data_IF_713088147930
#
_entry.id   IF_713088147930
#
_cell.length_a   1.000
_cell.length_b   1.000
_cell.length_c   1.000
_cell.angle_alpha   90.00
_cell.angle_beta   90.00
_cell.angle_gamma   90.00
#
_symmetry.space_group_name_H-M   'P 1'
#
loop_
_entity.id
_entity.type
_entity.pdbx_description
1 polymer ?
#
# COMPACT_ATOMS: atom_id res chain seq x y z
N UNK A 1 -9.41 -30.00 -4.80
CA UNK A 1 -8.50 -29.05 -6.06
C UNK A 1 -8.39 -30.19 -7.45
N UNK A 2 -8.52 -29.37 -8.62
CA UNK A 2 -7.97 -30.07 -9.48
C UNK A 2 -6.58 -29.30 -10.22
N UNK A 3 -5.41 -30.37 -10.34
CA UNK A 3 -4.38 -30.77 -10.31
C UNK A 3 -3.53 -29.85 -11.49
N UNK A 4 -4.27 -29.53 -12.40
CA UNK A 4 -3.68 -27.84 -13.47
C UNK A 4 -3.93 -27.34 -12.80
N UNK A 5 -4.70 -26.62 -12.08
CA UNK A 5 -5.00 -25.39 -11.53
C UNK A 5 -4.40 -25.56 -10.42
N UNK A 6 -3.78 -26.03 -9.75
CA UNK A 6 -2.70 -26.38 -8.59
C UNK A 6 -1.34 -25.71 -9.41
N UNK A 7 -1.25 -26.44 -10.24
CA UNK A 7 0.35 -26.22 -11.34
C UNK A 7 0.25 -24.84 -11.96
N UNK A 8 -0.96 -24.61 -12.50
CA UNK A 8 -0.86 -23.19 -12.95
C UNK A 8 -0.77 -22.12 -11.83
N UNK A 9 -1.38 -22.34 -11.12
CA UNK A 9 -1.21 -21.27 -9.23
C UNK A 9 0.22 -21.27 -9.34
N UNK A 10 1.04 -22.13 -9.27
CA UNK A 10 2.22 -22.76 -8.57
C UNK A 10 3.11 -22.18 -9.62
N UNK A 11 3.07 -22.03 -10.73
CA UNK A 11 3.78 -21.76 -11.78
C UNK A 11 3.83 -19.97 -11.60
N UNK A 12 2.21 -19.11 -11.62
CA UNK A 12 2.42 -18.35 -11.55
C UNK A 12 3.14 -17.76 -10.50
N UNK A 13 2.97 -18.34 -9.21
CA UNK A 13 3.58 -17.66 -7.97
C UNK A 13 5.18 -17.53 -8.38
N UNK A 14 5.57 -18.98 -8.80
CA UNK A 14 7.50 -18.76 -9.33
C UNK A 14 7.71 -17.82 -9.96
N UNK A 15 6.94 -17.44 -11.25
CA UNK A 15 7.62 -16.14 -11.71
C UNK A 15 7.27 -14.67 -10.96
N UNK A 16 6.28 -14.47 -10.45
CA UNK A 16 6.55 -13.65 -9.04
C UNK A 16 7.66 -13.57 -7.92
N UNK A 17 7.92 -14.75 -7.68
CA UNK A 17 9.35 -15.16 -6.72
C UNK A 17 10.40 -14.10 -7.41
N UNK A 18 10.92 -14.83 -8.94
CA UNK A 18 11.90 -14.33 -9.56
C UNK A 18 11.53 -13.06 -10.05
N UNK A 19 10.59 -12.17 -9.86
CA UNK A 19 10.63 -11.02 -9.92
C UNK A 19 11.18 -10.27 -8.49
N UNK A 20 10.66 -10.88 -7.70
CA UNK A 20 10.58 -10.39 -6.26
C UNK A 20 12.04 -10.31 -5.89
N UNK A 21 13.15 -11.27 -6.46
CA UNK A 21 14.39 -11.84 -6.18
C UNK A 21 15.32 -11.09 -7.24
N UNK A 22 14.47 -10.74 -8.55
CA UNK A 22 15.13 -9.22 -8.91
C UNK A 22 15.11 -7.53 -8.59
N UNK A 23 13.89 -7.67 -7.72
CA UNK A 23 13.92 -6.65 -6.84
C UNK A 23 14.76 -6.49 -6.05
N UNK A 24 15.26 -7.76 -4.99
CA UNK A 24 16.01 -7.39 -3.88
C UNK A 24 17.27 -7.21 -4.67
N UNK A 25 17.91 -7.25 -5.60
CA UNK A 25 18.89 -7.01 -6.55
C UNK A 25 18.98 -5.34 -7.42
N UNK A 26 17.91 -5.07 -7.45
CA UNK A 26 16.87 -3.70 -8.29
C UNK A 26 18.11 -2.38 -7.22
N UNK A 27 19.19 -2.31 -7.78
CA UNK A 27 19.87 -0.87 -7.69
C UNK A 27 18.94 -0.16 -8.75
N UNK A 28 17.75 0.76 -7.44
CA UNK A 28 17.47 1.97 -8.49
C UNK A 28 18.38 3.01 -9.07
N UNK A 29 18.00 3.28 -10.43
CA UNK A 29 18.44 4.36 -11.24
C UNK A 29 18.42 5.31 -9.54
N UNK A 30 19.27 5.91 -9.16
CA UNK A 30 19.12 7.00 -8.21
C UNK A 30 18.35 8.32 -8.95
N UNK A 31 16.86 8.63 -8.37
CA UNK A 31 16.08 9.38 -8.68
C UNK A 31 15.58 10.47 -7.89
N UNK A 32 16.39 11.66 -7.74
CA UNK A 32 16.59 12.77 -7.01
C UNK A 32 16.43 13.16 -5.71
N UNK A 33 17.55 13.63 -5.31
CA UNK A 33 17.90 14.48 -3.73
C UNK A 33 17.05 14.00 -2.94
N UNK A 34 17.33 13.14 -2.31
CA UNK A 34 17.19 12.96 -0.71
C UNK A 34 17.71 13.98 -0.35
N UNK A 35 16.85 15.14 -0.19
CA UNK A 35 17.50 16.57 1.21
C UNK A 35 17.83 15.00 2.49
N UNK A 36 19.68 16.10 2.32
CA UNK A 36 20.51 14.87 3.54
C UNK A 36 19.55 15.45 5.12
N UNK A 37 18.86 14.88 5.17
CA UNK A 37 18.47 15.33 6.98
C UNK A 37 19.81 15.05 7.44
N UNK A 38 20.68 15.94 8.29
CA UNK A 38 21.63 16.20 8.58
C UNK A 38 22.33 15.50 10.26
N UNK A 39 21.44 14.05 9.91
CA UNK A 39 21.77 13.01 11.09
C UNK A 39 21.86 11.50 10.42
N UNK A 40 21.53 10.87 9.25
CA UNK A 40 21.50 10.28 9.20
C UNK A 40 22.83 9.02 8.90
N UNK A 41 22.31 8.29 9.66
CA UNK A 41 23.77 7.31 10.49
C UNK A 41 24.60 6.78 9.32
N UNK A 42 25.97 7.30 9.90
CA UNK A 42 26.88 7.20 9.21
C UNK A 42 27.57 5.40 9.12
N UNK A 43 26.84 4.41 8.36
CA UNK A 43 26.94 3.13 8.74
C UNK A 43 26.80 2.07 7.36
N UNK A 44 27.73 1.35 7.02
CA UNK A 44 27.32 0.69 5.71
C UNK A 44 25.79 0.69 5.39
N UNK A 45 25.46 0.76 4.37
CA UNK A 45 24.09 0.48 3.82
C UNK A 45 23.74 -0.96 3.69
N UNK A 46 23.22 -1.51 4.21
CA UNK A 46 22.46 -3.03 3.70
C UNK A 46 22.56 -3.14 2.05
N UNK A 47 23.46 -4.32 1.82
CA UNK A 47 22.91 -4.64 0.03
C UNK A 47 21.65 -5.13 0.37
N UNK A 48 20.80 -4.13 -0.90
CA UNK A 48 19.63 -4.55 -1.01
C UNK A 48 18.40 -3.89 -0.49
N UNK A 49 17.31 -3.58 -1.32
CA UNK A 49 16.46 -3.07 -0.53
C UNK A 49 15.42 -3.98 0.33
N UNK A 50 15.45 -3.41 1.38
CA UNK A 50 15.03 -4.39 3.17
C UNK A 50 13.76 -4.97 2.38
N UNK A 51 12.52 -3.87 2.32
CA UNK A 51 11.46 -4.61 2.20
C UNK A 51 11.26 -5.55 1.04
N UNK A 52 12.12 -6.06 -0.37
CA UNK A 52 11.79 -7.36 -1.04
C UNK A 52 12.25 -8.20 -0.35
N UNK A 53 13.51 -7.39 0.45
CA UNK A 53 14.35 -8.72 1.14
C UNK A 53 12.99 -9.69 2.46
N UNK A 54 12.49 -8.82 3.27
CA UNK A 54 12.22 -9.25 4.42
C UNK A 54 10.93 -9.85 4.13
N UNK A 55 10.02 -9.40 3.02
CA UNK A 55 9.09 -9.96 2.45
C UNK A 55 8.99 -11.55 1.74
N UNK A 56 10.56 -11.28 1.64
CA UNK A 56 10.73 -12.82 0.59
C UNK A 56 11.18 -13.98 1.74
N UNK A 57 11.82 -13.39 3.02
CA UNK A 57 12.21 -14.37 3.82
C UNK A 57 10.73 -14.49 5.04
N UNK A 58 9.32 -13.99 4.97
CA UNK A 58 8.34 -13.92 5.24
C UNK A 58 7.83 -15.41 4.52
N UNK A 59 7.65 -15.22 3.70
CA UNK A 59 6.57 -16.08 2.53
C UNK A 59 7.51 -17.50 2.13
N UNK A 60 9.03 -17.37 2.28
CA UNK A 60 9.71 -18.42 2.05
C UNK A 60 9.63 -19.19 3.37
N UNK A 61 9.81 -18.79 4.44
CA UNK A 61 9.36 -19.65 5.57
C UNK A 61 8.08 -20.66 5.76
N UNK A 62 6.98 -19.37 5.42
CA UNK A 62 5.39 -20.18 5.19
C UNK A 62 5.42 -21.60 4.30
N UNK A 63 6.16 -20.84 3.56
CA UNK A 63 5.93 -22.12 2.26
C UNK A 63 6.91 -23.16 2.44
N UNK A 64 7.77 -23.15 3.09
CA UNK A 64 8.65 -23.97 3.33
C UNK A 64 7.82 -25.06 4.77
N UNK A 65 6.79 -24.38 5.62
CA UNK A 65 6.34 -25.14 6.58
C UNK A 65 5.04 -25.68 5.94
N UNK A 66 4.21 -25.09 4.77
CA UNK A 66 3.26 -26.00 4.19
C UNK A 66 3.89 -27.61 3.26
N UNK A 67 5.20 -27.33 2.91
CA UNK A 67 6.21 -28.12 1.81
C UNK A 67 6.19 -29.28 2.90
N UNK A 68 6.96 -28.80 4.53
CA UNK A 68 6.86 -29.77 5.11
C UNK A 68 6.19 -30.50 5.84
N UNK A 69 4.68 -29.78 5.72
CA UNK A 69 3.56 -30.42 5.86
C UNK A 69 3.13 -31.43 5.22
N UNK A 70 3.01 -31.28 4.22
CA UNK A 70 2.46 -31.89 2.84
C UNK A 70 3.83 -33.22 2.39
N UNK A 71 5.26 -33.03 2.49
CA UNK A 71 6.15 -33.99 2.21
C UNK A 71 5.83 -34.96 2.97
N UNK A 72 5.71 -35.33 3.85
CA UNK A 72 4.94 -36.34 5.10
C UNK A 72 4.41 -37.34 4.23
N UNK A 73 3.27 -37.10 3.35
CA UNK A 73 2.61 -37.62 2.43
C UNK A 73 2.89 -38.19 1.13
N UNK A 74 4.26 -37.08 0.84
CA UNK A 74 4.43 -37.79 -0.73
C UNK A 74 5.69 -38.02 -0.87
N UNK A 75 6.56 -37.47 -0.51
CA UNK A 75 8.08 -37.42 -0.38
C UNK A 75 8.94 -37.59 1.50
N UNK A 76 8.58 -38.99 2.17
CA UNK A 76 8.98 -38.40 3.54
C UNK A 76 10.05 -37.91 4.05
N UNK A 77 11.05 -39.01 2.96
CA UNK A 77 12.41 -39.28 3.22
C UNK A 77 13.44 -37.63 2.94
N UNK A 78 12.39 -36.48 2.01
CA UNK A 78 13.23 -35.23 1.66
C UNK A 78 13.62 -34.58 2.41
N UNK A 79 14.65 -33.99 2.88
CA UNK A 79 14.88 -32.64 3.43
C UNK A 79 14.82 -31.73 2.35
N UNK A 80 14.66 -30.00 3.04
CA UNK A 80 14.35 -29.10 1.78
C UNK A 80 15.31 -28.02 2.51
N UNK A 81 15.73 -26.81 2.01
CA UNK A 81 16.19 -25.77 2.50
C UNK A 81 15.05 -24.58 2.54
N UNK A 82 15.26 -23.61 3.77
CA UNK A 82 14.17 -22.52 3.90
C UNK A 82 15.03 -21.66 2.29
N UNK A 83 14.86 -21.74 1.08
CA UNK A 83 14.57 -20.95 -0.43
C UNK A 83 13.39 -21.81 -1.56
N UNK A 84 12.56 -20.66 -1.52
CA UNK A 84 11.98 -20.53 -2.51
C UNK A 84 11.90 -21.58 -3.92
N UNK A 85 13.16 -21.22 -4.79
CA UNK A 85 13.06 -22.00 -5.79
C UNK A 85 12.97 -23.84 -5.53
N UNK A 86 13.22 -24.42 -4.66
CA UNK A 86 13.33 -25.51 -4.37
C UNK A 86 11.99 -26.06 -3.71
N UNK A 87 11.60 -25.50 -2.75
CA UNK A 87 10.31 -25.55 -2.45
C UNK A 87 9.51 -25.40 -3.89
N UNK A 88 9.24 -24.25 -4.69
CA UNK A 88 8.56 -23.93 -5.88
C UNK A 88 8.84 -25.04 -7.00
N UNK A 89 9.75 -26.14 -6.94
CA UNK A 89 10.25 -27.05 -7.79
C UNK A 89 9.67 -28.17 -7.03
N UNK A 90 9.90 -28.70 -6.30
CA UNK A 90 9.11 -29.77 -5.38
C UNK A 90 7.08 -29.47 -5.64
N UNK A 91 6.60 -28.17 -5.36
CA UNK A 91 5.13 -28.29 -5.75
C UNK A 91 4.88 -28.31 -6.92
N UNK A 92 5.49 -27.78 -7.96
CA UNK A 92 5.36 -27.93 -9.08
C UNK A 92 5.22 -29.44 -9.92
N UNK A 93 6.85 -30.06 -9.71
CA UNK A 93 7.29 -31.46 -9.92
C UNK A 93 5.44 -32.41 -9.29
N UNK A 94 5.37 -32.30 -7.57
CA UNK A 94 4.23 -32.92 -7.39
C UNK A 94 3.33 -32.63 -7.26
N UNK A 95 2.85 -31.72 -8.15
CA UNK A 95 1.52 -30.88 -8.11
C UNK A 95 0.12 -31.94 -8.37
N UNK A 96 0.67 -33.29 -8.53
CA UNK A 96 -0.87 -34.18 -9.16
C UNK A 96 -0.94 -34.80 -7.73
N UNK A 97 0.00 -35.44 -7.07
CA UNK A 97 0.04 -36.09 -5.82
C UNK A 97 -0.59 -34.74 -4.45
N UNK A 98 -0.10 -33.37 -5.04
CA UNK A 98 -0.73 -33.25 -3.67
C UNK A 98 -1.84 -32.14 -4.01
N UNK A 99 -2.70 -32.14 -5.28
CA UNK A 99 -3.86 -32.03 -5.36
C UNK A 99 -4.87 -33.31 -4.77
N UNK A 100 -4.39 -34.67 -4.87
CA UNK A 100 -5.11 -35.62 -4.12
C UNK A 100 -5.09 -35.03 -2.19
N UNK A 101 -4.37 -34.33 -1.98
CA UNK A 101 -4.33 -34.53 -0.43
C UNK A 101 -5.56 -33.25 0.00
N UNK A 102 -6.71 -33.17 1.10
CA UNK A 102 -7.09 -32.77 1.79
C UNK A 102 -7.06 -31.69 1.89
N UNK A 103 -5.86 -31.11 2.02
CA UNK A 103 -4.72 -29.72 2.51
C UNK A 103 -4.84 -28.97 0.46
N UNK A 104 -5.57 -29.75 -0.46
CA UNK A 104 -4.68 -29.04 -1.55
C UNK A 104 -5.57 -27.66 -1.60
N UNK A 105 -6.63 -27.57 -1.81
CA UNK A 105 -7.93 -25.76 -1.36
C UNK A 105 -6.90 -25.04 -0.43
N UNK A 106 -6.35 -25.18 0.92
CA UNK A 106 -5.78 -24.54 1.77
C UNK A 106 -4.68 -23.83 1.03
N UNK A 107 -3.79 -25.07 0.56
CA UNK A 107 -2.31 -24.72 -0.28
C UNK A 107 -2.28 -24.25 -1.31
N UNK A 108 -3.28 -24.09 -2.35
CA UNK A 108 -4.00 -23.25 -3.37
C UNK A 108 -4.07 -21.77 -3.36
N UNK A 109 -4.79 -21.93 -1.97
CA UNK A 109 -5.10 -20.49 -1.48
C UNK A 109 -3.71 -19.65 -0.78
N UNK A 110 -2.57 -20.34 -0.10
CA UNK A 110 -2.02 -19.60 0.41
C UNK A 110 -1.13 -19.31 -1.13
N UNK A 111 -0.37 -20.08 -2.00
CA UNK A 111 0.02 -19.82 -2.92
C UNK A 111 -0.89 -18.67 -4.00
N UNK A 112 -1.81 -18.58 -3.86
CA UNK A 112 -2.95 -17.59 -4.30
C UNK A 112 -2.42 -15.88 -3.59
N UNK A 113 -2.64 -16.51 -2.44
CA UNK A 113 -2.10 -15.17 -1.29
C UNK A 113 -0.91 -14.49 -1.28
N UNK A 114 0.36 -15.44 -1.12
CA UNK A 114 1.61 -14.70 -1.46
C UNK A 114 2.01 -14.46 -2.69
N UNK A 115 1.59 -14.78 -3.99
CA UNK A 115 1.07 -13.98 -5.08
C UNK A 115 0.90 -12.46 -4.89
N UNK A 116 -0.54 -12.44 -4.36
CA UNK A 116 -1.16 -11.06 -3.95
C UNK A 116 -0.13 -10.64 -3.36
N UNK A 117 0.67 -10.79 -2.43
CA UNK A 117 1.63 -9.90 -1.74
C UNK A 117 2.95 -9.21 -2.33
N UNK A 118 3.44 -10.26 -2.88
CA UNK A 118 4.12 -9.93 -3.68
C UNK A 118 4.06 -9.03 -5.17
N UNK A 119 2.63 -9.15 -5.46
CA UNK A 119 2.31 -7.72 -6.40
C UNK A 119 2.02 -6.59 -5.98
N UNK A 120 1.18 -7.04 -4.52
CA UNK A 120 0.70 -5.14 -3.89
C UNK A 120 2.54 -4.71 -3.54
N UNK A 121 3.45 -5.43 -3.34
CA UNK A 121 4.79 -4.65 -3.05
C UNK A 121 5.54 -4.21 -4.59
N UNK A 122 5.25 -5.18 -5.38
CA UNK A 122 5.96 -4.64 -6.97
C UNK A 122 5.42 -3.64 -7.49
N UNK A 123 3.97 -4.10 -7.66
CA UNK A 123 2.93 -3.23 -8.35
C UNK A 123 1.74 -2.81 -7.58
N UNK A 124 2.50 -1.33 -6.45
CA UNK A 124 1.18 -0.82 -5.78
C UNK A 124 0.17 -0.48 -7.02
N UNK A 125 -1.12 -0.49 -6.51
CA UNK A 125 -2.05 0.47 -7.21
C UNK A 125 -1.95 1.76 -7.17
N UNK A 126 -2.33 2.66 -8.11
CA UNK A 126 -2.07 3.93 -8.05
C UNK A 126 -3.11 4.76 -6.90
N UNK A 127 -2.36 5.64 -6.23
CA UNK A 127 -3.21 6.23 -5.42
C UNK A 127 -4.45 6.59 -5.66
N UNK A 128 -5.56 6.10 -5.01
CA UNK A 128 -7.07 6.31 -5.63
C UNK A 128 -7.32 8.16 -5.79
N UNK A 129 -7.75 8.86 -6.48
CA UNK A 129 -7.32 10.02 -7.38
C UNK A 129 -8.87 10.42 -6.89
N UNK A 130 -9.65 9.50 -7.01
CA UNK A 130 -11.39 9.93 -6.95
C UNK A 130 -11.80 9.60 -5.80
N UNK A 131 -10.89 10.02 -4.55
CA UNK A 131 -11.80 10.63 -2.95
C UNK A 131 -12.05 11.51 -3.19
N UNK A 132 -13.70 11.67 -2.76
CA UNK A 132 -14.04 12.94 -2.42
C UNK A 132 -13.67 13.83 -1.65
N UNK A 133 -13.24 15.40 -1.47
CA UNK A 133 -12.26 16.32 -0.84
C UNK A 133 -13.18 15.99 0.79
N UNK A 134 -12.28 15.40 1.49
CA UNK A 134 -12.60 15.15 3.00
C UNK A 134 -13.02 16.37 3.77
N UNK A 135 -14.44 16.54 4.55
CA UNK A 135 -14.83 17.42 5.54
C UNK A 135 -14.09 17.51 5.94
N UNK A 136 -13.32 19.07 6.58
CA UNK A 136 -12.32 19.35 7.80
C UNK A 136 -13.18 20.16 8.29
N UNK A 137 -12.28 20.61 9.96
CA UNK A 137 -13.01 21.52 10.76
C UNK A 137 -11.99 22.84 10.37
N UNK A 138 -12.95 23.92 10.50
CA UNK A 138 -12.47 25.43 10.37
C UNK A 138 -11.16 25.27 10.67
N UNK A 139 -10.43 25.32 11.35
CA UNK A 139 -9.12 25.82 12.42
C UNK A 139 -7.84 24.28 11.26
N UNK A 140 -8.12 23.45 10.52
CA UNK A 140 -7.42 23.37 9.00
C UNK A 140 -7.49 24.03 8.29
N UNK A 141 -8.73 24.00 7.70
CA UNK A 141 -8.82 24.83 6.47
C UNK A 141 -8.57 26.56 6.59
N UNK A 142 -8.87 27.18 7.63
CA UNK A 142 -8.27 28.25 8.04
C UNK A 142 -6.50 27.83 7.65
N UNK A 143 -5.60 27.49 8.72
CA UNK A 143 -4.38 27.14 8.06
C UNK A 143 -4.00 27.07 6.74
N UNK A 144 -4.90 26.04 5.65
CA UNK A 144 -4.66 25.85 4.13
C UNK A 144 -4.64 27.57 3.35
N UNK A 145 -5.73 27.84 4.04
CA UNK A 145 -6.53 29.55 3.33
C UNK A 145 -5.58 30.27 3.60
N UNK A 146 -4.44 30.39 4.78
CA UNK A 146 -3.31 31.10 5.17
C UNK A 146 -2.18 30.71 4.13
N UNK A 147 -2.12 29.53 4.23
CA UNK A 147 -0.84 29.29 3.10
C UNK A 147 -1.35 29.79 1.32
N UNK A 148 -2.25 29.85 1.15
CA UNK A 148 -2.85 30.18 -0.27
C UNK A 148 -2.94 31.68 -0.01
N UNK A 149 -2.57 32.35 0.92
CA UNK A 149 -2.30 34.15 1.34
C UNK A 149 -3.89 34.90 1.09
N UNK A 150 -5.06 34.01 1.72
CA UNK A 150 -6.58 34.37 2.22
C UNK A 150 -6.37 34.21 3.98
N UNK A 151 -6.63 35.42 4.27
CA UNK A 151 -7.00 35.80 6.13
C UNK A 151 -8.33 35.78 6.15
N UNK A 152 -8.78 34.52 6.64
CA UNK A 152 -10.09 33.91 7.06
C UNK A 152 -10.30 33.37 8.15
N UNK A 153 -11.65 33.81 9.19
CA UNK A 153 -11.48 33.60 10.63
C UNK A 153 -12.62 32.52 10.17
N UNK A 154 -12.77 31.57 11.36
CA UNK A 154 -14.03 30.48 12.17
C UNK A 154 -14.81 31.20 11.50
N UNK A 155 -15.37 32.67 12.55
CA UNK A 155 -17.14 33.25 12.13
C UNK A 155 -17.65 33.23 11.01
N UNK A 156 -16.17 33.84 10.26
CA UNK A 156 -16.23 34.13 8.63
C UNK A 156 -16.75 32.89 7.94
N UNK A 157 -16.48 31.79 8.04
CA UNK A 157 -16.60 30.55 7.47
C UNK A 157 -18.05 30.17 8.13
N UNK A 158 -18.45 30.39 9.59
CA UNK A 158 -19.99 29.94 9.87
C UNK A 158 -20.88 30.75 9.05
N UNK A 159 -20.51 32.19 9.13
CA UNK A 159 -21.49 33.30 7.95
C UNK A 159 -21.81 32.93 6.69
N UNK A 160 -20.66 32.44 6.37
CA UNK A 160 -20.88 32.09 5.06
C UNK A 160 -21.45 30.73 4.76
N UNK A 161 -21.22 29.87 5.32
CA UNK A 161 -22.16 28.40 5.59
C UNK A 161 -23.55 29.16 6.19
N UNK A 162 -23.75 29.98 6.92
CA UNK A 162 -25.67 30.38 7.05
C UNK A 162 -26.11 31.18 6.65
N UNK A 163 -25.06 31.82 5.41
CA UNK A 163 -25.68 32.42 4.02
C UNK A 163 -26.14 31.05 2.80
N UNK A 164 -25.72 30.25 2.98
CA UNK A 164 -26.16 28.89 1.86
C UNK A 164 -24.65 29.49 1.09
N UNK A 165 -23.78 29.89 1.11
CA UNK A 165 -22.69 30.25 0.22
C UNK A 165 -21.23 29.46 -0.07
N UNK A 166 -21.71 28.51 1.25
CA UNK A 166 -20.39 27.20 1.64
C UNK A 166 -21.14 26.15 1.89
N UNK A 167 -20.70 25.21 1.56
CA UNK A 167 -21.66 23.91 2.37
C UNK A 167 -21.21 23.63 3.52
N UNK A 168 -21.31 23.17 4.64
CA UNK A 168 -20.86 22.68 6.36
C UNK A 168 -21.87 21.53 6.76
N UNK A 169 -21.00 20.39 6.73
CA UNK A 169 -21.56 19.36 7.82
C UNK A 169 -21.05 19.69 8.93
N UNK A 170 -22.08 19.09 9.74
CA UNK A 170 -22.30 19.25 11.67
C UNK A 170 -21.52 17.39 11.87
N UNK A 171 -20.21 17.69 12.21
CA UNK A 171 -19.98 16.62 13.04
C UNK A 171 -19.76 16.69 14.92
N UNK A 172 -21.23 16.44 15.04
CA UNK A 172 -21.29 16.54 16.55
C UNK A 172 -21.47 18.37 16.82
N UNK A 173 -20.37 18.04 17.86
CA UNK A 173 -19.96 19.70 18.36
C UNK A 173 -19.55 20.78 17.04
N UNK A 174 -18.64 20.33 15.78
CA UNK A 174 -18.26 20.94 15.09
C UNK A 174 -18.62 21.15 13.78
N UNK A 175 -18.29 22.38 13.28
CA UNK A 175 -18.88 22.38 11.80
C UNK A 175 -17.74 21.94 11.11
N UNK A 176 -18.05 21.30 10.00
CA UNK A 176 -17.30 20.98 8.90
C UNK A 176 -17.14 21.15 7.87
N UNK A 177 -16.18 21.97 6.56
CA UNK A 177 -16.25 22.27 5.43
C UNK A 177 -15.50 22.05 4.52
N UNK A 178 -15.24 21.90 3.36
CA UNK A 178 -14.91 21.43 1.99
C UNK A 178 -13.71 22.80 1.68
N UNK A 179 -12.71 22.72 1.21
CA UNK A 179 -11.49 24.07 1.64
C UNK A 179 -11.45 24.32 -0.33
N UNK A 180 -11.82 23.44 -1.24
CA UNK A 180 -12.14 23.76 -2.54
C UNK A 180 -12.69 24.31 -2.85
N UNK A 181 -14.11 24.39 -2.08
CA UNK A 181 -15.56 25.27 -2.28
C UNK A 181 -15.24 26.33 -2.01
N UNK A 182 -14.30 26.84 -0.73
CA UNK A 182 -14.03 27.73 -0.06
C UNK A 182 -13.20 28.59 -0.67
N UNK A 183 -11.93 27.84 -1.32
CA UNK A 183 -11.40 28.98 -2.63
C UNK A 183 -11.85 29.10 -3.27
N UNK A 184 -12.89 28.40 -4.00
CA UNK A 184 -13.38 28.90 -5.51
C UNK A 184 -14.56 29.91 -4.85
N UNK A 185 -14.88 30.27 -3.90
CA UNK A 185 -15.74 31.38 -3.54
C UNK A 185 -15.24 32.54 -3.15
N UNK A 186 -13.86 32.51 -2.45
CA UNK A 186 -12.82 33.22 -2.08
C UNK A 186 -12.52 33.83 -3.80
N UNK A 187 -12.24 33.18 -4.65
CA UNK A 187 -11.56 33.33 -5.79
C UNK A 187 -12.68 34.26 -7.14
N UNK A 188 -13.67 33.72 -6.56
CA UNK A 188 -15.43 34.04 -7.59
C UNK A 188 -15.22 35.79 -7.20
N UNK A 189 -15.53 36.13 -6.00
CA UNK A 189 -15.95 37.17 -5.21
C UNK A 189 -14.60 38.10 -5.10
N UNK A 190 -14.14 38.71 -5.42
CA UNK A 190 -13.23 40.17 -5.65
C UNK A 190 -12.96 40.44 -3.51
N UNK A 191 -12.13 40.58 -2.96
CA UNK A 191 -12.26 41.17 -1.27
C UNK A 191 -12.53 42.23 -0.92
N UNK A 192 -13.93 42.27 -0.66
CA UNK A 192 -14.03 43.70 -0.04
C UNK A 192 -12.81 44.19 0.64
N UNK A 193 -12.39 45.39 0.43
CA UNK A 193 -11.35 46.08 1.39
C UNK A 193 -12.12 46.35 2.57
N UNK A 194 -11.41 45.59 3.48
CA UNK A 194 -11.72 46.07 5.27
C UNK A 194 -12.15 47.33 5.35
N UNK A 195 -13.21 47.86 5.08
CA UNK A 195 -13.68 49.19 5.70
C UNK A 195 -12.92 49.17 7.63
N UNK A 196 -12.40 49.25 7.63
CA UNK A 196 -11.87 49.95 9.52
C UNK A 196 -10.34 49.86 9.51
N UNK A 197 -9.88 51.14 9.81
CA UNK A 197 -9.78 51.46 10.18
C UNK A 197 -8.70 53.11 10.09
N UNK A 198 -9.25 53.49 11.06
CA UNK A 198 -9.59 54.99 11.03
C UNK A 198 -9.21 55.29 12.61
#
# INVERSE_FOLDING_TARGET
MNPDTLHATAETLRRAYSELEAAKHASGKIRDERTMRPGGRLGPASPGRPRPVELCMELELRLYDFVCDAKRFITPRRSFNKNWPELMDWILFNAEALAELDVADDLADELRWQRNQINHLLYPAPPRTNRPEPWRPARHVIALLRGQGHRVTADQLRKLASRGLINSETNGRLNLYRTTEIIDYLNSTPPERNAADQ
#
